data_IF_382374197764
#
_entry.id   IF_382374197764
#
_cell.length_a   1.000
_cell.length_b   1.000
_cell.length_c   1.000
_cell.angle_alpha   90.00
_cell.angle_beta   90.00
_cell.angle_gamma   90.00
#
_symmetry.space_group_name_H-M   'P 1'
#
loop_
_entity.id
_entity.type
_entity.pdbx_description
1 polymer ?
#
# COMPACT_ATOMS: atom_id res chain seq x y z
N UNK A 1 12.82 2.92 -6.71
CA UNK A 1 12.18 2.52 -7.27
C UNK A 1 11.57 1.10 -7.32
N UNK A 2 10.04 0.24 -7.85
CA UNK A 2 9.97 -0.26 -8.04
C UNK A 2 10.75 -1.98 -8.49
N UNK A 3 11.14 -1.35 -9.71
CA UNK A 3 11.87 -1.99 -10.70
C UNK A 3 13.25 -2.09 -10.75
N UNK A 4 13.88 -3.04 -10.67
CA UNK A 4 15.22 -2.85 -10.79
C UNK A 4 15.59 -2.38 -12.70
N UNK A 5 16.90 -1.63 -13.03
CA UNK A 5 17.82 -1.27 -13.56
C UNK A 5 17.54 -1.98 -14.60
N UNK A 6 18.07 -3.13 -14.46
CA UNK A 6 18.12 -4.19 -15.21
C UNK A 6 17.06 -4.95 -15.83
N UNK A 7 15.78 -4.62 -15.66
CA UNK A 7 14.42 -4.69 -15.69
C UNK A 7 13.60 -4.34 -16.86
N UNK A 8 13.81 -2.89 -16.92
CA UNK A 8 13.43 -1.39 -17.41
C UNK A 8 14.02 -1.44 -18.75
N UNK A 9 15.66 -2.02 -18.44
CA UNK A 9 16.78 -2.10 -19.94
C UNK A 9 16.74 -3.24 -20.76
N UNK A 10 16.15 -3.84 -19.87
CA UNK A 10 15.64 -5.49 -20.63
C UNK A 10 14.12 -5.28 -21.93
N UNK A 11 13.32 -4.81 -20.73
CA UNK A 11 12.03 -4.13 -21.75
C UNK A 11 12.25 -2.98 -22.57
N UNK A 12 13.40 -1.92 -22.67
CA UNK A 12 13.67 -1.14 -23.40
C UNK A 12 14.59 -2.15 -24.93
N UNK A 13 15.14 -3.15 -24.83
CA UNK A 13 15.92 -3.77 -25.12
C UNK A 13 15.18 -4.83 -26.07
N UNK A 14 14.13 -5.65 -25.67
CA UNK A 14 13.19 -6.23 -26.29
C UNK A 14 11.92 -5.54 -26.96
N UNK A 15 11.75 -4.37 -26.79
CA UNK A 15 10.27 -4.06 -27.21
C UNK A 15 10.61 -2.54 -28.10
N UNK A 16 12.15 -2.42 -28.39
CA UNK A 16 12.11 -0.91 -28.38
C UNK A 16 11.56 0.49 -27.75
N UNK A 17 10.78 -0.10 -26.98
CA UNK A 17 9.97 1.02 -26.11
C UNK A 17 11.03 1.93 -25.23
N UNK A 18 11.40 3.50 -24.88
CA UNK A 18 11.70 3.78 -24.26
C UNK A 18 11.07 4.27 -22.89
N UNK A 19 11.27 3.89 -21.21
CA UNK A 19 11.47 4.08 -20.30
C UNK A 19 11.09 4.97 -19.74
N UNK A 20 10.27 6.34 -19.32
CA UNK A 20 10.49 7.26 -18.84
C UNK A 20 9.76 6.96 -17.29
N UNK A 21 10.41 6.57 -16.66
CA UNK A 21 10.19 6.60 -14.87
C UNK A 21 9.95 7.28 -14.11
N UNK A 22 9.09 7.71 -13.48
CA UNK A 22 8.55 8.09 -12.39
C UNK A 22 8.05 8.02 -11.20
N UNK A 23 8.76 8.44 -10.02
CA UNK A 23 8.49 7.94 -9.03
C UNK A 23 7.47 9.38 -8.39
N UNK A 24 6.80 8.76 -7.23
CA UNK A 24 5.56 9.30 -6.61
C UNK A 24 5.19 8.59 -4.74
N UNK A 25 6.08 9.37 -3.98
CA UNK A 25 5.30 9.27 -2.54
C UNK A 25 4.42 8.49 -2.16
N UNK A 26 2.88 9.20 -2.65
CA UNK A 26 1.76 8.48 -1.94
C UNK A 26 1.35 8.33 -2.79
N UNK A 27 0.21 7.54 -2.77
CA UNK A 27 -0.70 7.16 -4.05
C UNK A 27 -1.75 8.43 -4.20
N UNK A 28 -2.23 8.86 -3.24
CA UNK A 28 -2.59 10.55 -3.34
C UNK A 28 -1.95 11.01 -4.41
N UNK A 29 -0.76 11.65 -4.08
CA UNK A 29 -0.07 12.14 -4.65
C UNK A 29 0.20 12.17 -6.57
N UNK A 30 0.01 10.57 -6.37
CA UNK A 30 -0.15 10.09 -8.28
C UNK A 30 -1.68 10.30 -8.58
N UNK A 31 -2.53 10.29 -8.05
CA UNK A 31 -4.10 10.57 -8.24
C UNK A 31 -3.75 12.23 -8.53
N UNK A 32 -3.29 12.95 -7.51
CA UNK A 32 -3.62 14.60 -8.39
C UNK A 32 -2.55 14.78 -9.51
N UNK A 33 -1.66 14.29 -9.70
CA UNK A 33 -0.99 14.23 -11.31
C UNK A 33 -1.85 13.63 -12.20
N UNK A 34 -2.43 12.70 -12.18
CA UNK A 34 -3.59 12.13 -13.23
C UNK A 34 -4.38 12.96 -13.42
N UNK A 35 -5.07 13.28 -11.97
CA UNK A 35 -6.27 14.50 -12.48
C UNK A 35 -5.76 15.69 -12.97
N UNK A 36 -4.50 16.06 -12.84
CA UNK A 36 -4.25 17.94 -13.01
C UNK A 36 -3.62 17.58 -15.02
N UNK A 37 -3.33 16.16 -15.31
CA UNK A 37 -2.74 16.04 -16.85
C UNK A 37 -4.47 15.20 -17.43
N UNK A 38 -5.57 15.15 -16.79
CA UNK A 38 -6.38 14.37 -17.36
C UNK A 38 -6.31 12.42 -17.73
N UNK A 39 -5.32 12.12 -17.24
CA UNK A 39 -4.94 10.65 -17.59
C UNK A 39 -3.81 10.91 -18.56
N UNK A 40 -3.48 11.91 -19.15
CA UNK A 40 -2.96 11.96 -20.41
C UNK A 40 -1.28 11.89 -20.40
N UNK A 41 -1.15 11.98 -19.31
CA UNK A 41 0.75 11.80 -18.79
C UNK A 41 1.27 10.60 -19.10
N UNK A 42 0.55 9.74 -18.16
CA UNK A 42 1.28 8.29 -18.03
C UNK A 42 0.86 7.69 -19.36
N UNK A 43 1.67 6.59 -19.44
CA UNK A 43 1.31 5.33 -20.18
C UNK A 43 0.40 4.13 -19.00
N UNK A 44 1.49 3.79 -17.97
CA UNK A 44 1.09 3.35 -17.17
C UNK A 44 1.29 3.55 -15.82
N UNK A 45 0.60 3.63 -14.74
CA UNK A 45 0.60 3.27 -13.04
C UNK A 45 0.21 2.32 -12.41
N UNK A 46 1.34 2.13 -11.32
CA UNK A 46 1.42 1.09 -10.33
C UNK A 46 0.83 1.85 -8.80
N UNK A 47 -0.05 1.42 -8.49
CA UNK A 47 -0.70 2.11 -7.26
C UNK A 47 -1.53 0.82 -6.44
N UNK A 48 -1.99 1.22 -5.26
CA UNK A 48 -2.66 0.47 -4.29
C UNK A 48 -4.36 0.30 -4.54
N UNK A 49 -4.78 -0.69 -4.20
CA UNK A 49 -6.01 -0.84 -5.07
C UNK A 49 -7.52 -0.28 -4.20
N UNK A 50 -7.44 0.66 -3.10
CA UNK A 50 -7.88 1.49 -2.99
C UNK A 50 -8.22 2.68 -3.56
N UNK A 51 -7.13 3.29 -4.26
CA UNK A 51 -6.73 4.54 -5.11
C UNK A 51 -7.21 4.16 -6.34
N UNK A 52 -6.69 2.99 -6.87
CA UNK A 52 -7.20 2.61 -8.61
C UNK A 52 -8.54 2.57 -8.41
N UNK A 53 -9.59 2.57 -7.38
CA UNK A 53 -10.91 2.44 -7.46
C UNK A 53 -11.51 4.06 -7.70
N UNK A 54 -11.39 4.65 -7.31
CA UNK A 54 -10.85 6.72 -7.88
C UNK A 54 -10.58 6.79 -9.21
N UNK A 55 -9.05 6.26 -9.46
CA UNK A 55 -8.52 6.20 -10.64
C UNK A 55 -10.27 6.26 -12.17
N UNK A 56 -10.58 4.83 -11.42
CA UNK A 56 -11.42 4.52 -12.46
C UNK A 56 -12.81 5.11 -12.64
N UNK A 57 -13.09 5.23 -11.24
CA UNK A 57 -14.59 6.41 -11.05
C UNK A 57 -14.91 7.46 -11.49
N UNK A 58 -13.14 8.06 -11.68
CA UNK A 58 -12.90 9.34 -12.37
C UNK A 58 -12.79 9.44 -13.70
N UNK A 59 -12.88 8.38 -14.79
CA UNK A 59 -12.09 8.42 -15.97
C UNK A 59 -11.04 8.51 -16.34
N UNK A 60 -9.98 8.57 -15.18
CA UNK A 60 -8.71 8.35 -15.63
C UNK A 60 -7.95 7.54 -16.23
N UNK A 61 -8.52 6.14 -15.82
CA UNK A 61 -8.04 5.02 -16.82
C UNK A 61 -8.55 4.74 -18.02
N UNK A 62 -7.88 4.00 -18.99
CA UNK A 62 -8.39 3.35 -20.10
C UNK A 62 -8.67 1.92 -20.34
N UNK A 63 -9.90 0.83 -20.92
CA UNK A 63 -10.11 -0.16 -21.07
C UNK A 63 -9.29 -0.83 -20.98
N UNK A 64 -8.61 -2.21 -20.77
CA UNK A 64 -7.77 -2.93 -21.21
C UNK A 64 -8.85 -4.00 -21.67
N UNK A 65 -7.90 -4.96 -22.83
CA UNK A 65 -8.25 -5.77 -23.30
C UNK A 65 -7.33 -7.14 -22.94
N UNK A 66 -7.56 -8.01 -21.98
CA UNK A 66 -6.89 -8.48 -21.00
C UNK A 66 -6.21 -10.11 -22.31
N UNK A 67 -7.86 -10.10 -22.73
CA UNK A 67 -7.21 -11.25 -24.41
C UNK A 67 -6.11 -11.35 -25.13
N UNK A 68 -5.83 -9.82 -25.21
CA UNK A 68 -4.20 -9.61 -25.84
C UNK A 68 -3.21 -9.64 -24.99
N UNK A 69 -2.78 -9.80 -23.53
CA UNK A 69 -1.95 -9.94 -22.55
C UNK A 69 -1.65 -11.62 -22.87
N UNK A 70 -0.47 -11.53 -23.64
CA UNK A 70 -0.23 -12.84 -23.78
C UNK A 70 0.13 -13.25 -22.58
N UNK A 71 0.63 -12.61 -20.92
CA UNK A 71 1.09 -13.10 -20.13
C UNK A 71 -0.16 -13.09 -19.08
N UNK A 72 -1.17 -13.39 -19.36
CA UNK A 72 -2.64 -12.63 -18.42
C UNK A 72 -2.96 -14.09 -17.51
N UNK A 73 -2.52 -15.35 -18.52
CA UNK A 73 -2.95 -16.73 -17.62
C UNK A 73 -1.16 -16.83 -16.97
N UNK A 74 -0.74 -16.14 -16.76
CA UNK A 74 0.43 -16.01 -15.46
C UNK A 74 -0.08 -15.30 -14.28
N UNK A 75 -1.23 -14.62 -14.18
CA UNK A 75 -1.83 -13.61 -12.72
C UNK A 75 -2.67 -15.16 -12.42
N UNK A 76 -2.53 -15.32 -11.03
CA UNK A 76 -3.00 -16.71 -10.25
C UNK A 76 -4.57 -15.44 -10.46
N UNK A 77 -5.35 -16.79 -9.96
CA UNK A 77 -6.89 -16.57 -9.96
C UNK A 77 -7.10 -15.85 -9.26
N UNK A 78 -6.69 -15.86 -7.81
CA UNK A 78 -7.05 -15.70 -6.43
C UNK A 78 -6.75 -13.75 -6.51
N UNK A 79 -6.14 -13.38 -7.31
CA UNK A 79 -5.59 -11.96 -7.77
C UNK A 79 -6.80 -11.46 -8.74
N UNK A 80 -7.11 -11.73 -9.22
CA UNK A 80 -8.36 -11.55 -10.11
C UNK A 80 -9.21 -11.35 -9.74
N UNK A 81 -10.19 -10.31 -10.66
CA UNK A 81 -11.81 -10.27 -10.13
C UNK A 81 -12.06 -9.42 -9.23
N UNK A 82 -10.65 -8.73 -8.39
CA UNK A 82 -10.92 -7.85 -7.28
C UNK A 82 -11.54 -6.83 -7.33
N UNK A 83 -12.40 -6.53 -5.85
CA UNK A 83 -13.72 -5.13 -5.75
C UNK A 83 -13.38 -3.78 -6.25
N UNK A 84 -12.09 -3.53 -6.70
CA UNK A 84 -12.04 -2.61 -6.88
C UNK A 84 -11.77 -2.34 -8.63
N UNK A 85 -11.87 -3.45 -9.09
CA UNK A 85 -11.98 -4.00 -10.71
C UNK A 85 -12.32 -5.30 -11.20
N UNK A 86 -13.89 -5.88 -10.77
CA UNK A 86 -14.08 -7.13 -10.75
C UNK A 86 -13.98 -7.58 -11.56
N UNK A 87 -13.83 -7.18 -13.12
CA UNK A 87 -13.91 -7.58 -14.39
C UNK A 87 -12.46 -7.31 -15.09
N UNK A 88 -11.57 -7.18 -14.59
CA UNK A 88 -10.08 -6.53 -14.92
C UNK A 88 -9.88 -6.27 -16.07
N UNK A 89 -11.56 -5.06 -16.30
CA UNK A 89 -11.06 -3.80 -17.27
C UNK A 89 -10.43 -3.00 -17.72
N UNK A 90 -9.60 -2.77 -16.25
CA UNK A 90 -8.77 -1.57 -16.64
C UNK A 90 -7.36 -1.75 -15.74
N UNK A 91 -7.16 -3.28 -15.06
CA UNK A 91 -5.87 -3.49 -14.35
C UNK A 91 -5.49 -4.72 -14.41
N UNK A 92 -3.94 -4.98 -14.43
CA UNK A 92 -3.55 -6.39 -14.40
C UNK A 92 -2.87 -6.24 -12.51
N UNK A 93 -3.03 -7.10 -11.85
CA UNK A 93 -2.69 -7.43 -10.63
C UNK A 93 -1.09 -7.31 -10.83
N UNK A 94 -0.69 -6.69 -9.96
CA UNK A 94 1.35 -6.74 -10.12
C UNK A 94 2.26 -7.44 -8.75
N UNK A 95 1.51 -6.99 -7.58
CA UNK A 95 1.70 -7.51 -6.63
C UNK A 95 0.75 -7.32 -5.50
N UNK A 96 1.02 -8.21 -3.97
CA UNK A 96 0.30 -8.18 -3.34
C UNK A 96 1.00 -7.82 -1.89
N UNK A 97 0.79 -7.51 -0.92
CA UNK A 97 1.77 -7.11 0.38
C UNK A 97 0.54 -7.25 1.79
N UNK A 98 0.74 -7.77 2.40
CA UNK A 98 0.39 -8.16 4.06
C UNK A 98 1.30 -7.56 5.03
N UNK A 99 0.28 -6.56 5.90
CA UNK A 99 1.07 -5.49 7.04
C UNK A 99 1.02 -6.76 8.21
N UNK A 100 2.33 -6.27 8.40
CA UNK A 100 2.79 -7.28 9.28
C UNK A 100 3.49 -6.60 10.68
N UNK A 101 3.52 -7.08 11.80
CA UNK A 101 4.71 -6.82 12.81
C UNK A 101 6.00 -7.44 12.51
N UNK A 102 7.34 -6.40 12.45
CA UNK A 102 8.32 -7.33 12.70
C UNK A 102 9.22 -6.24 13.74
N UNK A 103 10.18 -7.25 14.78
CA UNK A 103 10.36 -6.88 15.84
C UNK A 103 11.78 -7.87 16.38
N UNK A 104 12.72 -7.36 17.28
CA UNK A 104 13.68 -7.55 17.35
C UNK A 104 13.99 -8.41 18.82
N UNK A 105 13.71 -9.87 18.79
CA UNK A 105 13.23 -10.20 20.01
C UNK A 105 14.55 -10.19 21.17
N UNK A 106 15.30 -9.72 20.81
CA UNK A 106 16.77 -9.39 21.80
C UNK A 106 16.44 -7.88 22.45
N UNK A 107 15.91 -7.32 22.44
CA UNK A 107 15.25 -6.36 22.67
C UNK A 107 13.79 -6.10 23.28
N UNK A 108 13.26 -6.35 22.79
CA UNK A 108 11.68 -7.06 22.48
C UNK A 108 11.37 -8.25 23.44
N UNK A 109 11.49 -7.92 25.08
CA UNK A 109 11.05 -9.02 25.65
C UNK A 109 9.74 -10.21 25.91
N UNK A 110 8.82 -9.38 25.47
CA UNK A 110 7.34 -9.15 25.24
C UNK A 110 7.08 -10.40 24.00
N UNK A 111 6.65 -11.75 24.01
CA UNK A 111 5.83 -12.12 22.78
C UNK A 111 5.09 -11.43 22.49
N UNK A 112 5.30 -11.03 20.93
CA UNK A 112 4.11 -10.08 20.16
C UNK A 112 3.66 -11.14 19.44
N UNK A 113 2.24 -11.30 19.80
CA UNK A 113 1.29 -12.08 19.03
C UNK A 113 0.18 -11.30 17.96
N UNK A 114 -0.16 -9.85 18.23
CA UNK A 114 -0.78 -9.20 17.59
C UNK A 114 -0.59 -7.89 17.50
N UNK A 115 -1.65 -6.88 16.72
CA UNK A 115 -1.26 -5.50 17.13
C UNK A 115 -1.58 -4.97 18.13
N UNK A 116 -2.62 -5.76 19.05
CA UNK A 116 -2.87 -5.30 20.73
C UNK A 116 -1.79 -4.99 20.94
N UNK A 117 -1.18 -6.12 21.05
CA UNK A 117 0.51 -5.94 21.74
C UNK A 117 1.35 -4.61 21.58
N UNK A 118 1.03 -3.60 20.38
CA UNK A 118 1.57 -2.32 20.39
C UNK A 118 1.14 -1.04 21.63
N UNK A 119 0.13 -1.52 22.07
CA UNK A 119 -0.01 -0.84 23.16
C UNK A 119 0.39 -0.86 24.60
N UNK A 120 1.40 -1.71 24.76
CA UNK A 120 1.67 -2.08 25.75
C UNK A 120 2.82 -0.97 26.75
N UNK A 121 3.26 -0.92 27.44
CA UNK A 121 3.96 0.24 28.04
C UNK A 121 5.55 0.23 28.18
N UNK A 122 5.60 -1.09 28.01
CA UNK A 122 6.84 -1.31 28.05
C UNK A 122 7.41 -1.16 26.75
N UNK A 123 6.64 -0.72 25.15
CA UNK A 123 7.06 -0.80 23.83
C UNK A 123 7.46 0.94 23.98
N UNK A 124 7.24 1.89 25.36
CA UNK A 124 7.41 3.78 25.37
C UNK A 124 8.70 3.77 24.23
N UNK A 125 8.29 4.69 23.22
CA UNK A 125 8.97 4.66 22.57
C UNK A 125 10.27 4.59 21.55
N UNK A 126 9.55 2.92 21.35
CA UNK A 126 10.47 1.89 20.82
C UNK A 126 9.67 1.41 19.50
N UNK A 127 8.31 1.84 19.01
CA UNK A 127 7.84 1.87 17.85
C UNK A 127 8.13 2.40 16.80
N UNK A 128 8.45 2.08 15.54
CA UNK A 128 8.32 2.65 14.22
C UNK A 128 6.84 2.08 13.45
N UNK A 129 6.23 3.46 12.72
CA UNK A 129 5.73 3.20 12.39
C UNK A 129 5.30 3.45 10.97
N UNK A 130 4.67 2.81 9.92
CA UNK A 130 4.60 3.62 8.42
C UNK A 130 3.53 4.86 8.33
N UNK A 131 4.63 5.70 7.37
CA UNK A 131 3.50 6.90 7.65
C UNK A 131 2.18 6.87 6.77
N UNK A 132 1.52 6.05 7.05
CA UNK A 132 0.24 5.75 5.54
C UNK A 132 -1.15 4.85 6.59
N UNK A 133 -2.03 6.60 6.58
CA UNK A 133 -3.15 6.47 7.66
C UNK A 133 -3.99 5.40 7.24
N UNK A 134 -3.81 4.49 6.35
CA UNK A 134 -4.63 3.51 6.17
C UNK A 134 -4.03 2.35 6.95
N UNK A 135 -2.91 1.73 6.63
CA UNK A 135 -1.87 1.47 7.89
C UNK A 135 -2.15 1.73 9.46
N UNK A 136 -2.29 2.61 9.57
CA UNK A 136 -2.18 2.92 11.13
C UNK A 136 -3.43 2.94 11.68
N UNK A 137 -4.76 3.43 10.96
CA UNK A 137 -6.35 3.01 11.14
C UNK A 137 -6.65 2.11 11.09
N UNK A 138 -6.04 0.70 10.28
CA UNK A 138 -6.16 -0.04 10.25
C UNK A 138 -5.99 -1.31 11.49
N UNK A 139 -4.39 -1.27 11.61
CA UNK A 139 -4.07 -1.46 13.21
C UNK A 139 -4.98 -1.33 14.38
N UNK A 140 -5.62 -0.03 14.48
CA UNK A 140 -6.50 -0.07 15.41
C UNK A 140 -7.88 -0.37 15.41
N UNK A 141 -8.44 0.19 13.89
CA UNK A 141 -10.05 -0.91 13.88
C UNK A 141 -10.02 -2.48 14.01
N UNK A 142 -8.41 -3.20 13.75
CA UNK A 142 -8.04 -4.24 13.96
C UNK A 142 -8.26 -5.26 15.24
N UNK A 143 -7.00 -4.16 16.25
CA UNK A 143 -7.31 -3.72 17.81
C UNK A 143 -8.75 -4.09 18.52
N UNK A 144 -9.55 -3.00 17.67
CA UNK A 144 -11.23 -3.39 18.03
C UNK A 144 -12.18 -4.38 17.56
N UNK A 145 -11.58 -4.90 16.60
CA UNK A 145 -12.72 -5.90 16.28
C UNK A 145 -13.21 -5.90 14.67
N UNK A 146 -12.69 -4.76 14.62
CA UNK A 146 -13.38 -4.00 13.40
C UNK A 146 -12.99 -4.07 11.82
N UNK A 147 -14.01 -4.09 10.89
CA UNK A 147 -13.54 -4.43 9.68
C UNK A 147 -12.78 -2.98 9.24
N UNK A 148 -11.35 -3.28 8.52
CA UNK A 148 -10.29 -2.50 8.05
C UNK A 148 -10.90 -1.40 7.00
N UNK A 149 -12.51 -2.06 6.11
CA UNK A 149 -13.26 -1.52 4.88
C UNK A 149 -13.90 -0.69 5.81
N UNK A 150 -13.98 -0.53 6.67
CA UNK A 150 -15.08 0.41 7.43
C UNK A 150 -15.29 1.64 6.99
N UNK A 151 -16.42 1.64 7.02
CA UNK A 151 -16.72 3.14 6.13
C UNK A 151 -17.92 3.81 6.85
N UNK A 152 -18.00 3.33 8.39
CA UNK A 152 -19.01 4.15 9.86
C UNK A 152 -17.72 5.32 10.26
N UNK A 153 -18.32 6.16 10.06
CA UNK A 153 -17.80 7.51 10.89
C UNK A 153 -17.35 7.47 12.44
N UNK A 154 -18.47 6.84 12.94
CA UNK A 154 -18.24 6.84 14.37
C UNK A 154 -17.19 6.13 14.85
N UNK A 155 -16.97 4.64 13.89
CA UNK A 155 -16.11 3.48 14.31
C UNK A 155 -15.03 4.22 14.08
N UNK A 156 -14.15 5.04 12.67
CA UNK A 156 -13.27 5.45 12.45
C UNK A 156 -12.91 6.87 13.59
N UNK A 157 -14.30 7.21 14.04
CA UNK A 157 -13.47 8.35 15.23
C UNK A 157 -13.06 7.49 15.98
N UNK A 158 -13.67 6.39 16.74
CA UNK A 158 -13.12 5.52 17.35
C UNK A 158 -11.81 4.74 17.36
N UNK A 159 -11.13 4.17 16.52
CA UNK A 159 -10.15 4.19 15.55
C UNK A 159 -8.77 5.41 16.00
N UNK A 160 -9.35 6.48 15.36
CA UNK A 160 -8.37 7.71 16.24
C UNK A 160 -7.73 7.65 17.27
N UNK A 161 -8.88 7.68 17.86
CA UNK A 161 -9.16 8.18 19.46
C UNK A 161 -8.01 6.85 20.34
N UNK A 162 -8.35 5.27 19.71
CA UNK A 162 -7.66 4.38 20.37
C UNK A 162 -5.79 4.38 19.45
N UNK A 163 -5.44 5.07 18.62
CA UNK A 163 -4.23 5.64 18.18
C UNK A 163 -3.28 6.64 19.13
N UNK A 164 -4.44 7.43 19.44
CA UNK A 164 -3.38 8.48 20.40
C UNK A 164 -3.47 7.62 21.56
N UNK A 165 -3.93 6.75 22.17
CA UNK A 165 -3.69 5.88 23.12
C UNK A 165 -2.04 5.08 23.00
N UNK A 166 -1.55 5.08 21.71
CA UNK A 166 -0.30 4.33 20.62
C UNK A 166 0.60 5.13 20.87
N UNK A 167 0.46 6.71 20.88
CA UNK A 167 1.36 7.41 20.57
C UNK A 167 2.74 7.74 21.06
N UNK A 168 1.94 7.36 23.00
CA UNK A 168 3.48 7.70 23.72
C UNK A 168 4.31 6.34 23.34
N UNK A 169 4.28 5.09 22.40
CA UNK A 169 4.96 3.97 21.93
C UNK A 169 5.64 4.49 20.45
N UNK A 170 4.93 5.46 20.27
CA UNK A 170 5.83 5.69 18.54
C UNK A 170 7.02 6.55 18.87
N UNK A 171 8.06 6.00 18.51
CA UNK A 171 9.85 6.94 18.39
C UNK A 171 9.50 7.58 16.83
N UNK A 172 9.17 6.92 15.81
CA UNK A 172 9.50 7.27 14.43
C UNK A 172 7.72 6.88 13.37
N UNK A 173 7.79 7.73 12.82
CA UNK A 173 6.81 7.69 11.40
C UNK A 173 7.64 7.67 10.13
N UNK A 174 8.01 6.79 9.58
CA UNK A 174 8.64 6.69 7.97
C UNK A 174 8.00 5.66 7.37
N UNK A 175 8.21 6.09 6.27
CA UNK A 175 8.21 5.39 4.68
C UNK A 175 8.45 4.66 4.16
N UNK A 176 10.19 4.45 4.46
CA UNK A 176 11.19 3.89 3.89
C UNK A 176 12.11 3.73 4.67
N UNK A 177 13.32 2.51 5.10
CA UNK A 177 14.36 1.81 5.47
C UNK A 177 13.84 1.72 7.04
N UNK A 178 12.45 1.62 6.74
CA UNK A 178 12.72 0.59 8.49
C UNK A 178 13.41 -0.55 9.18
N UNK A 179 13.42 -0.94 8.29
CA UNK A 179 14.56 -2.30 8.62
C UNK A 179 16.10 -2.01 9.42
N UNK A 180 16.32 -0.31 9.20
CA UNK A 180 17.61 0.15 9.59
C UNK A 180 17.41 0.36 11.05
N UNK A 181 16.30 1.00 11.51
CA UNK A 181 15.69 1.19 12.16
C UNK A 181 15.48 0.09 13.37
N UNK A 182 15.39 -1.05 13.30
CA UNK A 182 15.53 -2.48 13.77
C UNK A 182 16.87 -2.81 14.49
N UNK A 183 17.27 -2.54 13.81
CA UNK A 183 18.96 -2.93 13.69
C UNK A 183 20.04 -2.43 14.85
N UNK A 184 19.29 -0.50 15.41
CA UNK A 184 19.41 -0.19 15.40
C UNK A 184 19.39 0.23 17.37
#
# INVERSE_FOLDING_TARGET
GMFPQEVLDGFTQETGIAINYANFDTDENMLARLEAAGGGDYDVVIADDYIIQTVIAEGLAQKLDTAKLANWGNIDPVFQGQFYDPTNEYTVPYGSGVQTIVYNPALVQKEITGYGDLWDETLKDNLAVIGNYRVVNGMALKVMGESYNTEDAATIEAAGKKLLELAPNIRLIKNDNVQDDLLS
#
